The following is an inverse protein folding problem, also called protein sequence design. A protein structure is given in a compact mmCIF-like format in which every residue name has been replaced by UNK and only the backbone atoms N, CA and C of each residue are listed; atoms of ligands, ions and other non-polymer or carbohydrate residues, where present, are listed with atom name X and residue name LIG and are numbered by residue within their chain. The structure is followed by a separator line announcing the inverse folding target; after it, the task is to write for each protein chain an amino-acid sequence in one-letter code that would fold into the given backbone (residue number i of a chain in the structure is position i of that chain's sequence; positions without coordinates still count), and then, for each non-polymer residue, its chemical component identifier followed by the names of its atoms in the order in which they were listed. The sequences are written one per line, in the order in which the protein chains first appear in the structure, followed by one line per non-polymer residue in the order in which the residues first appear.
data_IF_674100504618
#
_entry.id   IF_674100504618
#
_cell.length_a   1.000
_cell.length_b   1.000
_cell.length_c   1.000
_cell.angle_alpha   90.00
_cell.angle_beta   90.00
_cell.angle_gamma   90.00
#
_symmetry.space_group_name_H-M   'P 1'
#
loop_
_entity.id
_entity.type
_entity.pdbx_description
1 polymer ?
#
# COMPACT_ATOMS: atom_id res chain seq x y z
N UNK A 1 21.95 -12.15 12.62
CA UNK A 1 20.84 -11.16 11.81
C UNK A 1 20.05 -12.02 10.50
N UNK A 2 19.34 -12.81 10.52
CA UNK A 2 19.30 -13.41 9.32
C UNK A 2 18.75 -12.14 8.05
N UNK A 3 19.66 -12.35 6.78
CA UNK A 3 19.27 -11.68 5.95
C UNK A 3 18.05 -11.52 5.77
N UNK A 4 17.29 -10.54 6.10
CA UNK A 4 15.74 -10.60 5.00
C UNK A 4 15.58 -10.63 3.56
N UNK A 5 15.14 -11.97 3.02
CA UNK A 5 15.20 -11.81 1.65
C UNK A 5 13.57 -10.80 0.96
N UNK A 6 13.85 -9.22 0.56
CA UNK A 6 12.92 -8.50 0.45
C UNK A 6 12.97 -8.74 -1.13
N UNK A 7 13.42 -9.72 -1.62
CA UNK A 7 13.15 -9.59 -3.16
C UNK A 7 12.27 -10.67 -4.06
N UNK A 8 11.63 -10.96 -2.77
CA UNK A 8 10.37 -12.10 -3.60
C UNK A 8 9.42 -11.84 -4.69
N UNK A 9 8.74 -12.81 -5.07
CA UNK A 9 7.58 -13.03 -6.20
C UNK A 9 6.31 -13.25 -5.94
N UNK A 10 6.27 -12.76 -3.89
CA UNK A 10 4.20 -13.57 -3.61
C UNK A 10 3.44 -12.30 -4.17
N UNK A 11 2.33 -13.02 -4.50
CA UNK A 11 1.13 -12.52 -4.47
C UNK A 11 0.32 -12.38 -3.67
N UNK A 12 -0.58 -11.31 -3.34
CA UNK A 12 -1.76 -11.01 -2.36
C UNK A 12 -2.94 -10.59 -3.21
N UNK A 13 -3.98 -10.91 -2.50
CA UNK A 13 -5.26 -10.74 -2.87
C UNK A 13 -5.77 -9.45 -2.42
N UNK A 14 -6.27 -8.39 -3.27
CA UNK A 14 -6.53 -7.18 -3.02
C UNK A 14 -8.21 -7.45 -2.07
N UNK A 15 -8.70 -7.86 -2.06
CA UNK A 15 -9.53 -8.24 -0.98
C UNK A 15 -9.50 -8.67 0.45
N UNK A 16 -8.02 -9.08 0.43
CA UNK A 16 -7.22 -9.53 1.70
C UNK A 16 -6.65 -8.60 2.37
N UNK A 17 -5.84 -7.43 1.66
CA UNK A 17 -5.49 -5.88 2.19
C UNK A 17 -6.23 -5.08 3.30
N UNK A 18 -6.24 -5.35 4.60
CA UNK A 18 -6.70 -4.20 5.38
C UNK A 18 -6.04 -3.10 5.75
N UNK A 19 -4.54 -2.97 5.45
CA UNK A 19 -4.02 -1.90 5.97
C UNK A 19 -2.61 -1.81 5.38
N UNK A 20 -1.88 -0.36 5.13
CA UNK A 20 -0.51 -0.15 4.67
C UNK A 20 0.32 0.74 5.36
N UNK A 21 1.01 0.86 5.61
CA UNK A 21 2.35 1.44 6.30
C UNK A 21 3.43 1.87 5.20
N UNK A 22 3.28 3.51 4.70
CA UNK A 22 4.39 3.76 4.15
C UNK A 22 5.40 3.66 4.96
N UNK A 23 6.72 3.17 4.21
CA UNK A 23 8.18 2.91 4.94
C UNK A 23 9.15 4.00 4.26
N UNK A 24 9.09 4.30 3.18
CA UNK A 24 10.27 5.24 2.49
C UNK A 24 8.68 5.76 1.00
N UNK A 25 9.90 6.34 0.15
CA UNK A 25 8.81 6.90 -1.30
C UNK A 25 9.39 5.94 -2.03
N UNK A 26 9.50 4.06 -1.79
CA UNK A 26 9.70 3.05 -2.65
C UNK A 26 9.57 1.78 -2.30
N UNK A 27 8.95 1.86 -1.03
CA UNK A 27 8.56 0.81 0.10
C UNK A 27 7.59 1.20 0.88
N UNK A 28 7.02 0.02 1.13
CA UNK A 28 5.24 -0.13 2.23
C UNK A 28 4.98 -1.39 2.58
N UNK A 29 4.90 -1.38 4.03
CA UNK A 29 4.19 -2.85 4.18
C UNK A 29 2.85 -2.52 4.11
N UNK A 30 2.47 -3.84 3.38
CA UNK A 30 0.95 -4.09 3.38
C UNK A 30 0.62 -5.51 4.01
N UNK A 31 -0.50 -4.91 5.31
CA UNK A 31 -1.44 -5.74 6.10
C UNK A 31 -2.76 -6.45 5.37
N UNK A 32 -2.55 -7.97 5.09
CA UNK A 32 -3.43 -8.93 4.44
C UNK A 32 -4.47 -9.36 6.15
N UNK A 33 -4.97 -9.79 5.92
CA UNK A 33 -5.46 -11.02 6.68
C UNK A 33 -5.00 -11.82 6.77
N UNK A 34 -5.81 -12.23 8.52
CA UNK A 34 -4.60 -13.73 9.02
C UNK A 34 -3.56 -13.51 9.72
N UNK A 35 -2.97 -12.00 10.18
CA UNK A 35 -1.27 -11.52 10.59
C UNK A 35 -0.64 -11.84 9.50
N UNK A 36 -0.79 -11.76 8.29
CA UNK A 36 0.15 -11.89 7.25
C UNK A 36 0.10 -10.30 6.56
N UNK A 37 1.95 -10.18 6.98
CA UNK A 37 2.60 -8.84 6.58
C UNK A 37 3.42 -9.22 5.04
N UNK A 38 3.31 -8.03 4.69
CA UNK A 38 4.14 -8.51 3.16
C UNK A 38 5.18 -7.16 3.34
N UNK A 39 6.64 -7.17 2.71
CA UNK A 39 7.18 -5.76 2.29
C UNK A 39 6.85 -5.67 0.67
N UNK A 40 6.76 -4.70 0.74
CA UNK A 40 6.35 -4.77 -1.30
C UNK A 40 7.39 -3.24 -1.40
N UNK A 41 7.96 -3.18 -2.89
CA UNK A 41 9.09 -2.09 -3.42
C UNK A 41 8.66 -2.19 -4.56
N UNK A 42 8.62 -0.80 -4.93
CA UNK A 42 7.95 -0.08 -6.33
C UNK A 42 9.57 0.47 -7.01
N UNK A 43 9.17 0.22 -8.86
CA UNK A 43 10.10 0.45 -9.59
C UNK A 43 10.62 1.59 -9.86
N UNK A 44 9.89 2.33 -8.96
CA UNK A 44 10.09 4.38 -8.92
C UNK A 44 9.80 4.83 -7.68
N UNK A 45 10.45 5.53 -7.39
CA UNK A 45 9.80 6.38 -6.41
C UNK A 45 8.33 7.09 -6.80
N UNK A 46 8.00 7.11 -5.28
CA UNK A 46 6.86 8.30 -5.73
C UNK A 46 6.87 9.34 -4.34
N UNK A 47 6.89 10.51 -5.04
CA UNK A 47 6.20 11.59 -4.03
C UNK A 47 5.08 11.75 -2.78
N UNK A 48 3.98 10.92 -3.99
CA UNK A 48 2.76 10.77 -3.19
C UNK A 48 2.92 9.86 -2.03
N UNK A 49 3.66 9.08 -2.11
CA UNK A 49 3.41 7.78 -0.88
C UNK A 49 3.81 8.27 0.53
N UNK A 50 4.38 9.01 0.54
CA UNK A 50 4.74 9.92 1.83
C UNK A 50 3.55 10.48 2.23
N UNK A 51 2.76 11.12 0.83
CA UNK A 51 2.32 12.54 1.41
C UNK A 51 0.66 12.13 1.15
N UNK A 52 0.35 10.55 0.59
CA UNK A 52 -0.99 10.16 0.02
C UNK A 52 -1.32 9.44 1.45
N UNK A 53 -2.81 10.20 1.32
CA UNK A 53 -4.07 9.56 2.39
C UNK A 53 -4.36 8.40 2.01
N UNK A 54 -4.74 7.32 1.12
CA UNK A 54 -5.00 6.53 -0.23
C UNK A 54 -4.55 5.71 -1.14
N UNK A 55 -4.17 4.40 -1.26
CA UNK A 55 -3.70 4.14 -1.76
C UNK A 55 -4.88 3.05 -2.65
N UNK A 56 -4.67 3.00 -3.79
CA UNK A 56 -5.07 2.74 -4.76
C UNK A 56 -4.91 1.25 -5.13
N UNK A 57 -5.56 0.21 -6.18
CA UNK A 57 -5.06 -0.87 -6.53
C UNK A 57 -5.05 -1.19 -7.77
N UNK A 58 -4.08 -1.13 -8.79
CA UNK A 58 -4.50 -1.21 -10.64
C UNK A 58 -3.76 -3.03 -10.57
N UNK A 59 -4.58 -4.07 -10.56
CA UNK A 59 -4.21 -5.17 -11.23
C UNK A 59 -5.49 -5.52 -12.40
N UNK A 60 -5.44 -6.73 -13.13
CA UNK A 60 -6.16 -7.42 -13.98
C UNK A 60 -6.75 -8.54 -13.45
N UNK A 61 -6.28 -9.18 -12.23
CA UNK A 61 -6.47 -10.54 -12.16
C UNK A 61 -7.37 -10.49 -10.16
N UNK A 62 -7.62 -9.07 -9.39
CA UNK A 62 -7.95 -8.68 -8.58
C UNK A 62 -6.78 -9.42 -7.31
N UNK A 63 -5.62 -9.81 -7.86
CA UNK A 63 -4.26 -9.87 -7.48
C UNK A 63 -3.27 -9.04 -7.63
N UNK A 64 -2.21 -8.43 -6.44
CA UNK A 64 -0.88 -7.72 -6.62
C UNK A 64 0.21 -8.59 -6.60
N UNK A 65 1.01 -8.67 -8.09
CA UNK A 65 2.26 -9.39 -8.44
C UNK A 65 3.03 -8.70 -9.06
N UNK A 66 4.18 -9.07 -8.49
CA UNK A 66 5.24 -7.91 -9.47
C UNK A 66 5.78 -8.24 -10.67
N UNK A 67 5.39 -9.36 -11.27
CA UNK A 67 5.43 -9.51 -12.59
C UNK A 67 4.18 -9.62 -13.76
N UNK A 68 3.14 -9.05 -12.89
CA UNK A 68 1.97 -8.97 -13.26
C UNK A 68 1.59 -7.72 -13.90
N UNK A 69 2.21 -6.43 -13.90
CA UNK A 69 2.18 -5.35 -14.30
C UNK A 69 1.70 -4.64 -13.57
N UNK A 70 1.30 -5.19 -12.18
CA UNK A 70 0.21 -4.59 -11.17
C UNK A 70 0.81 -3.17 -10.72
N UNK A 71 0.13 -2.20 -10.31
CA UNK A 71 0.41 -0.74 -10.26
C UNK A 71 -0.20 -0.56 -8.57
N UNK A 72 0.42 0.34 -7.90
CA UNK A 72 -0.17 1.03 -7.08
C UNK A 72 -0.64 2.69 -7.23
N UNK A 73 -1.38 3.33 -6.85
CA UNK A 73 -2.32 3.97 -7.34
C UNK A 73 -2.50 5.26 -6.10
N UNK A 74 -1.98 6.33 -6.13
CA UNK A 74 -1.63 6.95 -5.41
C UNK A 74 -2.83 8.44 -5.27
N UNK A 75 -3.64 8.26 -4.52
CA UNK A 75 -4.58 9.65 -5.06
C UNK A 75 -3.94 11.41 -3.84
N UNK A 76 -2.60 11.26 -3.98
CA UNK A 76 -1.88 12.54 -3.66
C UNK A 76 -1.40 13.72 -4.53
N UNK A 77 -1.69 13.79 -5.59
CA UNK A 77 -1.59 14.48 -6.92
C UNK A 77 -3.11 14.68 -7.74
N UNK A 78 -2.93 16.29 -8.56
CA UNK A 78 -4.02 16.18 -9.07
C UNK A 78 -4.03 15.41 -10.73
N UNK A 79 -3.30 14.98 -10.90
CA UNK A 79 -3.49 13.44 -12.27
C UNK A 79 -3.19 12.20 -11.46
N UNK A 80 -3.35 11.65 -10.52
CA UNK A 80 -2.82 10.34 -10.18
C UNK A 80 -1.68 10.00 -10.01
N UNK A 81 -0.63 9.49 -8.99
CA UNK A 81 0.39 9.05 -9.13
C UNK A 81 0.68 7.61 -9.04
N UNK A 82 1.09 6.97 -10.53
CA UNK A 82 1.25 4.99 -10.32
C UNK A 82 2.46 4.62 -10.20
N UNK A 83 2.44 3.81 -9.60
CA UNK A 83 4.27 2.90 -9.40
C UNK A 83 4.05 1.34 -9.26
N UNK A 84 4.59 1.34 -10.35
CA UNK A 84 4.68 -0.37 -10.68
C UNK A 84 5.04 -1.09 -9.47
N UNK A 85 4.75 -2.68 -9.22
CA UNK A 85 5.03 -3.05 -7.76
C UNK A 85 6.31 -3.95 -8.66
N UNK A 86 7.58 -3.99 -8.06
CA UNK A 86 8.74 -4.78 -8.49
C UNK A 86 8.91 -5.92 -7.43
N UNK A 87 8.65 -5.73 -6.48
CA UNK A 87 8.99 -7.16 -5.86
C UNK A 87 7.81 -7.27 -4.55
N UNK A 88 7.54 -8.41 -4.27
CA UNK A 88 6.48 -8.81 -3.03
C UNK A 88 7.20 -9.67 -1.91
N UNK A 89 7.52 -9.35 -0.79
CA UNK A 89 8.12 -10.73 -0.11
C UNK A 89 7.03 -10.68 0.95
N UNK A 90 6.77 -11.63 1.64
CA UNK A 90 6.08 -12.26 2.90
C UNK A 90 6.79 -11.87 3.82
N UNK A 91 6.30 -11.53 4.66
CA UNK A 91 7.16 -11.24 5.75
C UNK A 91 6.81 -11.66 7.66
N UNK A 92 7.45 -12.20 8.61
CA UNK A 92 6.53 -12.13 9.84
C UNK A 92 6.21 -10.87 9.95
N UNK A 93 5.66 -10.87 11.59
CA UNK A 93 5.24 -9.62 12.02
C UNK A 93 6.47 -8.85 12.95
N UNK A 94 7.81 -9.89 13.35
CA UNK A 94 8.49 -9.40 13.81
C UNK A 94 9.28 -9.01 13.01
N UNK A 95 9.65 -9.54 12.04
CA UNK A 95 10.10 -8.66 10.60
C UNK A 95 9.79 -6.90 9.74
N UNK A 96 8.29 -7.28 10.18
CA UNK A 96 7.72 -6.24 10.02
C UNK A 96 8.23 -4.93 11.02
N UNK A 97 7.89 -5.09 12.19
CA UNK A 97 8.70 -4.05 13.32
C UNK A 97 10.08 -3.98 13.15
N UNK A 98 10.99 -4.48 12.63
CA UNK A 98 12.29 -4.79 12.31
C UNK A 98 12.39 -3.92 10.96
N UNK A 99 11.24 -3.52 10.27
CA UNK A 99 11.60 -2.93 9.05
C UNK A 99 10.95 -1.51 9.64
N UNK A 100 9.86 -1.15 10.46
CA UNK A 100 9.67 0.12 10.77
C UNK A 100 10.40 0.55 11.75
N UNK A 101 11.13 0.09 12.38
CA UNK A 101 12.64 0.88 13.00
C UNK A 101 13.34 1.34 12.15
N UNK A 102 13.90 0.55 11.78
CA UNK A 102 14.72 0.75 10.67
C UNK A 102 14.92 1.88 9.62
N UNK A 103 13.13 2.02 8.93
CA UNK A 103 13.01 3.00 8.16
C UNK A 103 12.38 4.56 9.42
N UNK A 104 12.53 4.26 10.80
CA UNK A 104 12.14 5.30 11.35
C UNK A 104 10.72 5.51 11.84
N UNK A 105 9.90 4.99 11.59
CA UNK A 105 8.39 4.60 11.78
C UNK A 105 7.84 3.97 12.72
N UNK A 106 8.20 4.92 13.77
CA UNK A 106 7.36 4.03 14.99
C UNK A 106 6.07 4.22 15.20
N UNK A 107 5.17 3.90 15.68
CA UNK A 107 3.24 3.71 15.48
C UNK A 107 2.33 5.19 15.29
N UNK A 108 3.08 6.00 15.75
CA UNK A 108 2.93 7.17 15.34
C UNK A 108 2.65 7.79 13.72
N UNK A 109 2.63 7.23 12.75
CA UNK A 109 1.94 7.05 11.39
C UNK A 109 1.27 6.14 10.76
N UNK A 110 1.10 5.76 11.56
CA UNK A 110 -0.70 4.66 11.56
C UNK A 110 -2.07 4.79 11.51
N UNK A 111 -1.80 6.45 11.69
CA UNK A 111 -3.22 6.62 12.17
C UNK A 111 -3.93 7.72 10.95
N UNK A 112 -3.39 7.76 9.93
CA UNK A 112 -3.26 8.75 8.98
C UNK A 112 -4.22 8.30 7.42
N UNK A 113 -4.94 6.97 7.64
CA UNK A 113 -6.11 6.78 6.75
C UNK A 113 -7.42 7.43 7.18
N UNK A 114 -7.70 8.80 6.85
CA UNK A 114 -9.23 9.06 7.23
C UNK A 114 -10.16 7.97 7.13
N UNK A 115 -10.81 7.93 7.93
CA UNK A 115 -11.94 7.13 7.29
C UNK A 115 -12.82 7.40 6.03
N UNK A 116 -13.15 5.91 5.40
CA UNK A 116 -13.84 6.20 4.04
C UNK A 116 -15.07 6.83 4.46
N UNK A 117 -14.82 8.10 3.70
CA UNK A 117 -15.46 9.21 3.80
C UNK A 117 -16.63 8.73 3.00
N UNK A 118 -17.97 8.91 3.92
CA UNK A 118 -19.20 7.96 3.10
C UNK A 118 -19.88 9.44 2.34
N UNK A 119 -20.35 8.88 1.09
CA UNK A 119 -20.55 10.00 0.01
C UNK A 119 -22.25 9.70 0.74
N UNK A 120 -22.36 10.67 1.26
CA UNK A 120 -23.87 11.27 1.93
C UNK A 120 -24.39 11.89 0.26
N UNK A 121 -25.63 10.50 -0.22
CA UNK A 121 -26.23 11.05 -1.36
C UNK A 121 -26.43 12.13 -1.71
N UNK A 122 -26.07 12.23 -3.52
CA UNK A 122 -26.59 13.39 -4.25
C UNK A 122 -27.78 13.57 -4.36
N UNK A 123 -28.51 14.53 -3.36
CA UNK A 123 -29.86 15.15 -4.10
C UNK A 123 -30.08 15.47 -4.75
N UNK A 124 -30.37 15.26 -6.24
CA UNK A 124 -30.75 16.09 -7.19
C UNK A 124 -32.60 16.28 -7.26
N UNK A 125 -32.55 17.51 -6.99
CA UNK A 125 -34.41 18.00 -6.81
C UNK A 125 -33.83 19.10 -8.43
N UNK A 126 -34.78 18.80 -8.98
CA UNK A 126 -35.14 19.79 -10.09
C UNK A 126 -35.69 21.28 -10.03
N UNK A 127 -35.09 21.90 -10.73
CA UNK A 127 -35.96 23.42 -11.16
C UNK A 127 -37.45 23.39 -11.63
N UNK A 128 -38.26 23.77 -10.73
CA UNK A 128 -39.33 24.48 -11.45
C UNK A 128 -39.11 25.84 -11.63
#
# INVERSE_FOLDING_TARGET
MRDLDLRGSDCIWIRTIRDYTALDSRSLLIYGSGKRAYFVRLAHPTMDLKSSFRVGFRSRDDQLCPYGGDELVFDGSFAGETARILAISRISDEQAEQLLVRFGKTESDRQNVPAPQEVSGAEIEELD
#
